data_IF_030927034339
#
_entry.id   IF_030927034339
#
_cell.length_a   1.000
_cell.length_b   1.000
_cell.length_c   1.000
_cell.angle_alpha   90.00
_cell.angle_beta   90.00
_cell.angle_gamma   90.00
#
_symmetry.space_group_name_H-M   'P 1'
#
loop_
_entity.id
_entity.type
_entity.pdbx_description
1 polymer ?
#
# COMPACT_ATOMS: atom_id res chain seq x y z
N UNK A 1 78.46 -26.91 -8.31
CA UNK A 1 77.74 -27.93 -8.10
C UNK A 1 77.90 -28.15 -6.83
N UNK A 2 76.50 -29.22 -6.26
CA UNK A 2 76.18 -29.43 -4.56
C UNK A 2 75.74 -28.26 -3.97
N UNK A 3 74.41 -28.05 -3.56
CA UNK A 3 73.41 -29.28 -2.71
C UNK A 3 74.42 -29.59 -1.78
N UNK A 4 73.70 -29.77 -0.11
CA UNK A 4 72.40 -28.83 0.78
C UNK A 4 72.07 -28.94 1.50
N UNK A 5 71.04 -29.18 2.33
CA UNK A 5 70.66 -29.23 3.92
C UNK A 5 71.02 -28.20 4.62
N UNK A 6 70.05 -27.71 5.44
CA UNK A 6 68.85 -28.33 6.67
C UNK A 6 69.65 -28.05 8.02
N UNK A 7 68.71 -27.35 8.66
CA UNK A 7 68.94 -26.86 9.99
C UNK A 7 69.37 -25.75 10.87
N UNK A 8 68.48 -25.21 11.54
CA UNK A 8 67.61 -25.58 12.78
C UNK A 8 68.80 -25.59 14.02
N UNK A 9 68.18 -24.17 14.33
CA UNK A 9 68.53 -23.38 16.03
C UNK A 9 67.77 -22.90 16.40
N UNK A 10 67.20 -23.69 17.15
CA UNK A 10 65.54 -23.32 18.75
C UNK A 10 66.61 -22.21 19.26
N UNK A 11 65.87 -20.75 19.69
CA UNK A 11 65.79 -20.45 20.88
C UNK A 11 64.63 -19.74 21.20
N UNK A 12 63.86 -19.92 21.90
CA UNK A 12 64.86 -19.97 23.27
C UNK A 12 63.82 -18.76 24.00
N UNK A 13 62.88 -18.91 24.51
CA UNK A 13 61.77 -18.10 25.56
C UNK A 13 61.41 -16.91 25.56
N UNK A 14 60.45 -16.49 25.56
CA UNK A 14 59.89 -15.30 26.93
C UNK A 14 58.47 -15.62 26.47
N UNK A 15 58.23 -15.59 27.74
CA UNK A 15 56.68 -15.64 28.12
C UNK A 15 56.57 -13.76 28.39
N UNK A 16 55.62 -12.98 27.97
CA UNK A 16 55.25 -12.44 28.32
C UNK A 16 53.79 -12.18 27.52
N UNK A 17 52.67 -12.44 28.17
CA UNK A 17 51.42 -12.24 28.17
C UNK A 17 51.12 -11.03 27.63
N UNK A 18 50.60 -10.53 26.46
CA UNK A 18 49.82 -9.45 26.32
C UNK A 18 48.21 -9.48 26.32
N UNK A 19 48.24 -9.49 27.46
CA UNK A 19 46.64 -9.69 27.50
C UNK A 19 45.61 -8.41 26.53
N UNK A 20 45.44 -8.43 25.93
CA UNK A 20 44.04 -7.95 25.07
C UNK A 20 43.65 -7.34 26.33
N UNK A 21 43.85 -6.05 26.96
CA UNK A 21 42.75 -5.29 27.68
C UNK A 21 41.61 -4.91 27.02
N UNK A 22 41.02 -5.60 26.19
CA UNK A 22 39.51 -5.31 25.72
C UNK A 22 39.25 -4.75 26.92
N UNK A 23 38.74 -3.44 26.26
CA UNK A 23 37.83 -3.11 27.69
C UNK A 23 36.27 -3.87 27.70
N UNK A 24 36.27 -4.82 28.90
CA UNK A 24 35.73 -5.38 29.04
C UNK A 24 34.12 -4.36 29.71
N UNK A 25 32.72 -4.52 28.93
CA UNK A 25 31.69 -3.94 30.05
C UNK A 25 31.30 -2.70 29.14
N UNK A 26 31.37 -2.06 27.96
CA UNK A 26 30.81 -1.24 27.24
C UNK A 26 30.25 -1.29 25.99
N UNK A 27 29.14 -1.79 25.99
CA UNK A 27 27.88 -2.00 24.84
C UNK A 27 27.35 -1.84 25.10
N UNK A 28 26.09 -0.52 24.31
CA UNK A 28 24.48 0.00 24.18
C UNK A 28 23.77 -1.23 25.10
N UNK A 29 22.97 -0.88 26.03
CA UNK A 29 21.99 -1.56 26.94
C UNK A 29 20.60 -2.12 25.52
N UNK A 30 20.74 -1.22 24.79
CA UNK A 30 19.89 -1.87 23.83
C UNK A 30 19.77 -1.08 22.43
N UNK A 31 19.68 -1.74 21.42
CA UNK A 31 19.44 -1.40 19.84
C UNK A 31 17.66 -1.08 19.81
N UNK A 32 17.53 -0.21 19.17
CA UNK A 32 16.19 0.46 19.03
C UNK A 32 16.53 0.30 16.80
N UNK A 33 15.66 -0.12 16.68
CA UNK A 33 15.36 -0.13 14.93
C UNK A 33 13.95 0.10 14.71
N UNK A 34 13.52 0.94 14.31
CA UNK A 34 12.15 1.40 13.67
C UNK A 34 12.22 2.00 12.53
N UNK A 35 10.82 1.69 11.49
CA UNK A 35 10.52 1.96 10.43
C UNK A 35 9.14 2.28 10.07
N UNK A 36 9.35 3.86 10.38
CA UNK A 36 7.67 4.54 10.23
C UNK A 36 7.40 4.56 8.92
N UNK A 37 6.43 4.00 8.36
CA UNK A 37 5.62 4.28 6.97
C UNK A 37 5.27 5.56 6.93
N UNK A 38 6.15 6.81 6.58
CA UNK A 38 5.36 7.99 6.69
C UNK A 38 4.64 8.12 5.27
N UNK A 39 3.45 8.25 5.28
CA UNK A 39 3.15 8.77 3.96
C UNK A 39 3.45 9.75 3.47
N UNK A 40 3.78 9.61 1.76
CA UNK A 40 4.45 10.65 0.97
C UNK A 40 3.68 12.22 0.82
N UNK A 41 4.60 12.90 1.45
CA UNK A 41 4.12 14.80 0.99
C UNK A 41 3.20 15.17 1.82
N UNK A 42 3.73 16.40 2.95
CA UNK A 42 3.31 17.84 3.08
C UNK A 42 2.20 18.21 1.65
N UNK A 43 1.16 17.91 2.25
CA UNK A 43 -0.34 18.83 1.62
C UNK A 43 -1.21 17.75 1.21
N UNK A 44 -0.73 16.56 1.34
CA UNK A 44 -1.43 15.72 0.28
C UNK A 44 -2.33 14.61 1.89
N UNK A 45 -3.30 14.31 1.16
CA UNK A 45 -4.54 13.23 1.67
C UNK A 45 -3.60 12.04 2.25
N UNK A 46 -3.99 11.38 2.84
CA UNK A 46 -3.26 10.39 3.92
C UNK A 46 -4.52 9.63 3.73
N UNK A 47 -4.55 7.98 3.27
CA UNK A 47 -5.29 7.08 2.43
C UNK A 47 -4.59 6.09 3.32
N UNK A 48 -5.58 5.32 4.07
CA UNK A 48 -5.71 3.61 4.67
C UNK A 48 -6.46 3.01 3.58
N UNK A 49 -6.17 2.23 2.75
CA UNK A 49 -7.02 1.39 1.91
C UNK A 49 -7.57 0.47 2.68
N UNK A 50 -8.83 0.57 1.94
CA UNK A 50 -9.98 -0.83 1.74
C UNK A 50 -8.89 -2.01 1.42
N UNK A 51 -9.48 -3.15 1.37
CA UNK A 51 -8.46 -4.57 0.90
C UNK A 51 -10.41 -5.19 0.48
N UNK A 52 -10.61 -5.40 -0.70
CA UNK A 52 -11.96 -5.88 -0.88
C UNK A 52 -12.03 -6.84 -1.79
N UNK A 53 -12.19 -8.20 -1.41
CA UNK A 53 -12.29 -9.49 -2.02
C UNK A 53 -13.88 -9.81 -2.08
N UNK A 54 -13.95 -9.98 -3.48
CA UNK A 54 -14.90 -10.50 -4.07
C UNK A 54 -15.20 -11.54 -4.08
N UNK A 55 -14.26 -12.52 -3.82
CA UNK A 55 -14.23 -14.07 -4.00
C UNK A 55 -14.05 -14.35 -5.20
N UNK A 56 -14.38 -15.59 -5.78
CA UNK A 56 -14.57 -16.85 -6.46
C UNK A 56 -16.06 -16.42 -7.66
N UNK A 57 -16.39 -15.77 -8.58
CA UNK A 57 -17.63 -15.40 -8.76
C UNK A 57 -17.89 -15.86 -10.08
N UNK A 58 -18.91 -16.54 -10.40
CA UNK A 58 -19.53 -17.33 -11.43
C UNK A 58 -20.22 -16.11 -12.65
N UNK A 59 -20.59 -16.70 -13.70
CA UNK A 59 -21.16 -15.73 -14.48
C UNK A 59 -22.42 -16.09 -13.96
N UNK A 60 -23.38 -14.53 -14.48
CA UNK A 60 -24.19 -14.20 -14.28
C UNK A 60 -24.15 -13.72 -12.29
N UNK A 61 -23.51 -14.54 -11.76
CA UNK A 61 -23.48 -14.06 -10.48
C UNK A 61 -23.68 -12.33 -10.07
N UNK A 62 -24.77 -12.42 -8.38
CA UNK A 62 -25.09 -11.19 -8.32
C UNK A 62 -24.44 -10.82 -6.85
N UNK A 63 -24.13 -9.81 -6.07
CA UNK A 63 -23.79 -9.84 -4.94
C UNK A 63 -22.87 -8.39 -4.89
N UNK A 64 -23.04 -8.45 -3.08
CA UNK A 64 -22.61 -7.05 -2.80
C UNK A 64 -21.28 -7.11 -1.67
N UNK A 65 -20.94 -6.63 -1.55
CA UNK A 65 -19.62 -6.23 -0.43
C UNK A 65 -19.66 -5.42 0.08
N UNK A 66 -18.74 -5.03 1.33
CA UNK A 66 -19.04 -3.80 2.00
C UNK A 66 -17.56 -3.93 2.41
N UNK A 67 -16.39 -2.60 2.83
CA UNK A 67 -15.53 -2.25 3.19
C UNK A 67 -15.71 -0.81 3.88
N UNK A 68 -13.96 -0.52 4.85
CA UNK A 68 -14.12 0.63 5.18
C UNK A 68 -12.58 1.14 5.26
N UNK A 69 -12.55 2.47 4.77
CA UNK A 69 -11.67 2.55 4.40
C UNK A 69 -11.08 4.55 5.11
N UNK A 70 -10.09 4.76 5.55
CA UNK A 70 -9.51 6.08 6.32
C UNK A 70 -8.70 6.58 5.45
N UNK A 71 -9.31 8.46 4.82
CA UNK A 71 -9.13 9.41 4.26
C UNK A 71 -8.64 10.31 5.75
N UNK A 72 -7.66 10.61 5.17
CA UNK A 72 -7.13 11.96 6.64
C UNK A 72 -6.70 12.89 5.44
N UNK A 73 -7.87 14.17 5.53
CA UNK A 73 -7.71 15.29 4.43
C UNK A 73 -6.70 16.12 5.24
N UNK A 74 -5.75 16.95 5.03
CA UNK A 74 -4.83 17.57 5.51
C UNK A 74 -5.33 19.06 4.86
N UNK A 75 -6.17 19.88 4.00
CA UNK A 75 -6.06 21.04 3.80
C UNK A 75 -7.85 21.11 3.34
N UNK A 76 -8.71 22.07 4.03
CA UNK A 76 -9.91 21.96 3.10
C UNK A 76 -10.08 22.35 1.66
N UNK A 77 -10.70 21.78 1.09
CA UNK A 77 -10.76 21.51 -0.61
C UNK A 77 -11.85 21.04 -1.28
N UNK A 78 -12.02 21.02 -2.59
CA UNK A 78 -12.78 19.72 -3.22
C UNK A 78 -11.92 18.98 -3.45
N UNK A 79 -12.53 17.47 -3.60
CA UNK A 79 -11.77 16.47 -4.06
C UNK A 79 -11.99 15.64 -5.36
N UNK A 80 -12.04 14.99 -6.00
CA UNK A 80 -12.24 14.28 -7.16
C UNK A 80 -11.42 12.95 -6.87
N UNK A 81 -13.06 11.96 -6.70
CA UNK A 81 -12.80 10.82 -6.38
C UNK A 81 -13.32 9.91 -7.95
N UNK A 82 -12.28 8.68 -8.14
CA UNK A 82 -12.46 7.79 -9.60
C UNK A 82 -12.17 6.34 -9.18
N UNK A 83 -13.59 5.88 -9.76
CA UNK A 83 -13.61 4.58 -9.74
C UNK A 83 -12.80 4.34 -11.12
N UNK A 84 -11.45 3.37 -10.62
CA UNK A 84 -10.38 3.10 -11.78
C UNK A 84 -10.42 1.85 -12.50
N UNK A 85 -10.40 1.75 -13.65
CA UNK A 85 -10.06 0.24 -14.51
C UNK A 85 -12.35 0.46 -15.15
N UNK A 86 -12.96 1.26 -15.22
CA UNK A 86 -13.45 1.01 -16.08
C UNK A 86 -13.84 0.20 -17.55
N UNK A 87 -13.11 0.29 -18.01
CA UNK A 87 -13.44 -0.15 -19.36
C UNK A 87 -13.20 -2.15 -18.95
N UNK A 88 -12.55 -2.36 -17.85
CA UNK A 88 -11.73 -3.80 -17.36
C UNK A 88 -13.32 -4.28 -16.96
N UNK A 89 -14.13 -3.68 -16.31
CA UNK A 89 -14.95 -3.47 -15.25
C UNK A 89 -16.57 -4.02 -15.80
N UNK A 90 -16.18 -3.09 -17.11
CA UNK A 90 -17.59 -3.13 -18.06
C UNK A 90 -17.59 -5.12 -18.93
N UNK A 91 -16.03 -5.06 -19.41
CA UNK A 91 -16.29 -6.63 -19.49
C UNK A 91 -16.35 -7.27 -18.74
N UNK A 92 -16.49 -7.31 -17.51
CA UNK A 92 -16.23 -8.30 -16.51
C UNK A 92 -17.94 -8.49 -16.19
N UNK A 93 -18.13 -7.18 -15.73
CA UNK A 93 -19.91 -7.18 -15.46
C UNK A 93 -20.73 -6.41 -16.29
N UNK A 94 -21.70 -7.01 -16.19
CA UNK A 94 -22.89 -6.45 -16.29
C UNK A 94 -23.96 -5.36 -15.69
N UNK A 95 -23.31 -5.37 -14.21
CA UNK A 95 -23.50 -4.63 -13.91
C UNK A 95 -22.33 -4.06 -12.24
N UNK A 96 -21.86 -2.77 -12.37
CA UNK A 96 -20.78 -2.69 -11.04
C UNK A 96 -21.52 -0.90 -10.59
N UNK A 97 -21.74 -1.25 -9.33
CA UNK A 97 -22.11 0.23 -8.84
C UNK A 97 -21.10 0.11 -7.39
N UNK A 98 -20.51 1.48 -6.85
CA UNK A 98 -19.79 1.57 -5.76
C UNK A 98 -20.71 2.88 -5.11
N UNK A 99 -21.17 2.81 -3.90
CA UNK A 99 -21.72 3.59 -3.38
C UNK A 99 -20.54 3.80 -2.30
N UNK A 100 -20.15 5.20 -2.23
CA UNK A 100 -19.20 5.88 -0.96
C UNK A 100 -19.94 6.62 0.13
N UNK A 101 -19.78 6.49 1.09
CA UNK A 101 -20.89 7.63 1.95
C UNK A 101 -19.19 7.89 3.05
N UNK A 102 -19.34 9.23 2.93
CA UNK A 102 -18.17 10.17 3.36
C UNK A 102 -18.87 11.64 4.40
N UNK A 103 -19.35 11.31 5.58
CA UNK A 103 -20.12 11.90 6.49
C UNK A 103 -21.17 12.08 5.61
N UNK A 104 -21.81 12.84 5.74
CA UNK A 104 -23.44 12.94 5.05
C UNK A 104 -23.40 13.34 3.76
N UNK A 105 -22.14 12.89 2.87
CA UNK A 105 -22.47 12.76 1.15
C UNK A 105 -22.32 11.55 1.26
N UNK A 106 -23.33 11.15 0.04
CA UNK A 106 -23.30 9.53 -0.81
C UNK A 106 -22.60 10.01 -2.28
N UNK A 107 -21.92 9.63 -2.42
CA UNK A 107 -21.41 9.50 -4.13
C UNK A 107 -21.23 8.14 -4.49
N UNK A 108 -21.96 7.90 -5.82
CA UNK A 108 -22.43 6.95 -6.57
C UNK A 108 -21.14 6.43 -7.83
N UNK A 109 -20.33 5.74 -7.87
CA UNK A 109 -19.90 5.87 -8.90
C UNK A 109 -20.13 4.13 -10.16
N UNK A 110 -20.06 5.01 -11.42
CA UNK A 110 -20.39 3.19 -12.74
C UNK A 110 -19.08 3.46 -13.29
N UNK A 111 -18.99 1.67 -13.87
CA UNK A 111 -17.79 2.27 -14.84
C UNK A 111 -18.50 3.66 -16.30
N UNK A 112 -19.79 3.55 -16.26
CA UNK A 112 -19.71 4.84 -17.02
C UNK A 112 -20.44 6.33 -16.42
N UNK A 113 -19.76 6.26 -15.17
CA UNK A 113 -19.62 7.89 -14.28
C UNK A 113 -18.85 7.60 -13.33
N UNK A 114 -17.62 7.66 -14.08
CA UNK A 114 -16.37 7.05 -13.24
C UNK A 114 -16.29 8.26 -12.31
N UNK A 115 -16.44 8.97 -12.08
CA UNK A 115 -15.84 10.13 -11.29
C UNK A 115 -16.67 11.03 -10.58
N UNK A 116 -16.40 11.32 -9.31
CA UNK A 116 -17.46 12.26 -8.44
C UNK A 116 -16.53 13.82 -7.82
N UNK A 117 -16.94 14.81 -7.13
CA UNK A 117 -16.47 15.88 -6.38
C UNK A 117 -16.99 15.86 -4.99
N UNK A 118 -16.15 16.07 -4.07
CA UNK A 118 -16.59 16.08 -2.47
C UNK A 118 -15.92 17.11 -2.43
N UNK A 119 -16.64 18.39 -1.57
CA UNK A 119 -15.77 19.19 -0.74
C UNK A 119 -15.43 18.63 0.91
N UNK A 120 -14.33 18.64 1.16
CA UNK A 120 -14.22 18.36 2.55
C UNK A 120 -13.09 18.81 3.04
N UNK A 121 -13.19 19.47 4.53
CA UNK A 121 -12.45 20.17 5.60
C UNK A 121 -11.38 18.91 6.14
N UNK A 122 -10.17 19.79 6.64
CA UNK A 122 -9.30 19.22 6.77
C UNK A 122 -9.83 18.26 8.45
N UNK A 123 -9.46 16.78 8.60
CA UNK A 123 -9.81 16.17 9.26
C UNK A 123 -9.97 14.42 8.45
N UNK A 124 -9.92 13.43 10.21
CA UNK A 124 -10.57 12.17 9.64
C UNK A 124 -11.55 11.46 9.24
N UNK A 125 -11.78 10.94 7.76
CA UNK A 125 -12.86 10.74 7.48
C UNK A 125 -13.12 8.95 7.35
N UNK A 126 -14.24 7.84 8.09
CA UNK A 126 -14.35 7.00 7.74
C UNK A 126 -15.30 6.77 6.10
N UNK A 127 -14.53 6.10 5.62
CA UNK A 127 -15.58 6.03 4.18
C UNK A 127 -15.91 4.65 4.24
N UNK A 128 -17.26 4.55 3.88
CA UNK A 128 -17.85 3.57 4.01
C UNK A 128 -18.26 2.98 2.52
N UNK A 129 -17.40 1.76 2.05
CA UNK A 129 -17.57 1.34 0.50
C UNK A 129 -18.85 0.55 0.42
N UNK A 130 -19.77 0.83 -0.46
CA UNK A 130 -20.63 -0.47 -0.66
C UNK A 130 -20.30 -0.77 -1.97
N UNK A 131 -20.18 -2.25 -2.42
CA UNK A 131 -20.19 -2.32 -4.24
C UNK A 131 -21.05 -3.27 -4.46
N UNK A 132 -21.73 -3.43 -5.44
CA UNK A 132 -23.24 -4.18 -5.86
C UNK A 132 -22.52 -4.06 -7.21
N UNK A 133 -22.89 -5.81 -7.44
CA UNK A 133 -22.40 -5.88 -8.68
C UNK A 133 -22.96 -7.23 -9.74
N UNK A 134 -23.26 -7.78 -10.30
CA UNK A 134 -23.70 -8.60 -11.21
C UNK A 134 -22.29 -9.09 -12.72
N UNK A 135 -22.04 -9.95 -12.50
CA UNK A 135 -21.29 -10.52 -13.31
C UNK A 135 -21.96 -11.30 -14.74
N UNK A 136 -21.03 -10.67 -15.63
CA UNK A 136 -21.77 -10.71 -17.14
C UNK A 136 -22.24 -12.40 -17.41
N UNK A 137 -22.89 -12.62 -17.94
CA UNK A 137 -22.93 -14.15 -18.97
C UNK A 137 -21.97 -14.09 -19.73
N UNK A 138 -21.06 -13.75 -20.35
CA UNK A 138 -20.00 -14.01 -20.76
C UNK A 138 -19.06 -12.87 -20.29
N UNK A 139 -18.45 -12.94 -19.47
CA UNK A 139 -17.40 -12.36 -18.91
C UNK A 139 -15.85 -12.56 -19.88
N UNK A 140 -15.42 -11.21 -19.83
CA UNK A 140 -14.29 -10.92 -20.90
C UNK A 140 -13.26 -10.26 -20.46
N UNK A 141 -12.07 -10.69 -20.58
CA UNK A 141 -10.81 -9.33 -20.40
C UNK A 141 -10.11 -10.52 -19.41
N UNK A 142 -9.72 -9.64 -18.10
CA UNK A 142 -9.37 -10.07 -16.65
C UNK A 142 -10.02 -10.47 -16.06
N UNK A 143 -10.31 -12.19 -16.19
CA UNK A 143 -10.53 -12.68 -15.33
C UNK A 143 -10.25 -12.96 -13.62
N UNK A 144 -8.78 -12.51 -13.53
CA UNK A 144 -7.70 -12.76 -12.05
C UNK A 144 -7.13 -11.40 -12.05
N UNK A 145 -7.93 -10.48 -10.74
CA UNK A 145 -7.78 -9.54 -10.36
C UNK A 145 -6.90 -10.06 -8.77
N UNK A 146 -5.52 -9.36 -8.61
CA UNK A 146 -5.15 -9.42 -7.47
C UNK A 146 -4.89 -8.02 -6.97
N UNK A 147 -4.66 -7.26 -5.89
CA UNK A 147 -4.23 -5.99 -5.16
C UNK A 147 -4.40 -4.89 -5.99
N UNK A 148 -5.23 -5.27 -7.44
CA UNK A 148 -5.24 -3.91 -7.86
C UNK A 148 -5.89 -2.87 -7.50
N UNK A 149 -5.64 -0.87 -7.66
CA UNK A 149 -5.96 -0.22 -6.96
C UNK A 149 -7.81 0.45 -7.51
N UNK A 150 -8.93 0.10 -6.97
CA UNK A 150 -9.57 0.18 -7.40
C UNK A 150 -10.63 1.43 -7.14
N UNK A 151 -10.05 2.70 -6.39
CA UNK A 151 -10.76 3.67 -6.02
C UNK A 151 -9.75 4.64 -5.47
N UNK A 152 -9.22 5.84 -6.14
CA UNK A 152 -8.20 6.84 -6.00
C UNK A 152 -9.16 7.99 -5.33
N UNK A 153 -8.73 8.82 -4.43
CA UNK A 153 -8.98 10.09 -4.07
C UNK A 153 -7.99 10.96 -4.17
N UNK A 154 -7.96 12.58 -5.06
CA UNK A 154 -6.99 13.43 -5.10
C UNK A 154 -7.71 14.86 -4.95
N UNK A 155 -6.86 15.96 -4.33
CA UNK A 155 -7.17 17.10 -4.91
C UNK A 155 -7.66 17.56 -6.27
N UNK A 156 -8.91 18.50 -6.23
CA UNK A 156 -9.00 19.12 -6.97
C UNK A 156 -8.09 20.09 -7.53
N UNK A 157 -7.04 19.64 -8.40
CA UNK A 157 -6.23 20.60 -9.01
C UNK A 157 -5.86 20.93 -10.03
N UNK A 158 -6.05 22.07 -10.96
CA UNK A 158 -6.14 22.88 -11.89
C UNK A 158 -5.69 21.72 -13.49
N UNK A 159 -6.31 21.35 -14.22
CA UNK A 159 -6.10 21.01 -15.38
C UNK A 159 -5.21 21.72 -16.40
N UNK A 160 -3.22 21.40 -15.52
CA UNK A 160 -2.25 22.44 -15.91
C UNK A 160 -2.32 21.12 -17.50
N UNK A 161 -2.64 21.15 -18.41
CA UNK A 161 -2.17 20.93 -19.44
C UNK A 161 -1.83 22.05 -20.27
#
# INVERSE_FOLDING_TARGET
MKTALLALVIAGAFVAGLTTAGVAGYGPLAYISYHIMVSQQQGQAQVIPAYINLGNLSAGEKGNTTATAVINISSNGTYTIDLLHADKLQKVFSNFTVELKINNHTIILTPENDSDHISLASGSYKVSILIVFQVSQDPRGDLNVSNEPLLIIHPQGDDNS
#
